data_IF_835195857388
#
_entry.id   IF_835195857388
#
_cell.length_a   1.000
_cell.length_b   1.000
_cell.length_c   1.000
_cell.angle_alpha   90.00
_cell.angle_beta   90.00
_cell.angle_gamma   90.00
#
_symmetry.space_group_name_H-M   'P 1'
#
loop_
_entity.id
_entity.type
_entity.pdbx_description
1 polymer ?
#
# COMPACT_ATOMS: atom_id res chain seq x y z
N UNK A 1 -0.17 8.53 24.30
CA UNK A 1 0.09 8.46 22.86
C UNK A 1 1.47 7.45 23.08
N UNK A 2 2.60 7.00 24.02
CA UNK A 2 3.56 6.05 23.63
C UNK A 2 2.38 4.58 23.47
N UNK A 3 1.46 4.19 24.13
CA UNK A 3 0.93 2.70 23.69
C UNK A 3 0.38 2.71 21.92
N UNK A 4 -0.21 3.95 21.66
CA UNK A 4 -0.54 4.08 20.16
C UNK A 4 0.48 3.81 19.40
N UNK A 5 1.75 4.35 19.60
CA UNK A 5 3.24 4.05 19.01
C UNK A 5 3.68 2.55 19.28
N UNK A 6 3.81 2.08 20.09
CA UNK A 6 3.59 0.60 20.63
C UNK A 6 3.11 -0.26 19.28
N UNK A 7 1.76 0.45 19.33
CA UNK A 7 0.83 -0.48 18.65
C UNK A 7 0.57 -0.52 17.08
N UNK A 8 1.03 0.74 16.43
CA UNK A 8 1.77 1.14 14.83
C UNK A 8 2.94 0.27 14.59
N UNK A 9 4.21 0.29 15.65
CA UNK A 9 5.37 -0.67 15.51
C UNK A 9 5.27 -2.24 15.46
N UNK A 10 4.14 -2.38 16.33
CA UNK A 10 3.51 -4.05 16.24
C UNK A 10 2.70 -4.13 14.82
N UNK A 11 2.31 -3.49 14.36
CA UNK A 11 1.64 -3.63 13.35
C UNK A 11 2.62 -3.61 11.59
N UNK A 12 3.53 -2.55 11.73
CA UNK A 12 4.41 -2.45 11.17
C UNK A 12 5.18 -4.20 11.03
N UNK A 13 5.88 -4.13 11.74
CA UNK A 13 6.64 -5.29 12.26
C UNK A 13 5.90 -6.88 11.65
N UNK A 14 4.63 -6.73 12.14
CA UNK A 14 3.71 -8.18 11.73
C UNK A 14 3.97 -7.93 10.58
N UNK A 15 3.46 -6.84 9.79
CA UNK A 15 3.44 -6.87 8.18
C UNK A 15 4.58 -6.41 7.49
N UNK A 16 5.76 -6.16 8.34
CA UNK A 16 6.76 -6.48 7.27
C UNK A 16 6.79 -5.23 6.56
N UNK A 17 6.64 -3.97 7.41
CA UNK A 17 6.54 -2.80 6.70
C UNK A 17 8.07 -2.03 7.23
N UNK A 18 8.68 -1.54 6.42
CA UNK A 18 8.70 -0.94 5.11
C UNK A 18 9.06 -1.80 3.97
N UNK A 19 9.24 -3.00 4.38
CA UNK A 19 10.80 -3.92 3.75
C UNK A 19 9.81 -4.83 2.81
N UNK A 20 11.14 -5.13 1.96
CA UNK A 20 10.15 -6.15 0.02
C UNK A 20 9.50 -6.61 0.06
N UNK A 21 9.09 -7.32 0.67
CA UNK A 21 8.11 -7.98 0.95
C UNK A 21 6.60 -8.16 2.00
N UNK A 22 6.86 -6.41 2.19
CA UNK A 22 5.63 -6.38 2.86
C UNK A 22 4.25 -6.41 2.74
N UNK A 23 3.91 -6.37 3.46
CA UNK A 23 2.25 -6.71 3.03
C UNK A 23 1.03 -5.24 3.26
N UNK A 24 1.52 -4.29 2.39
CA UNK A 24 1.01 -3.01 3.06
C UNK A 24 -0.72 -3.29 3.18
N UNK A 25 -1.22 -3.69 2.54
CA UNK A 25 -2.64 -4.11 2.13
C UNK A 25 -3.45 -4.50 3.52
N UNK A 26 -2.58 -5.51 4.34
CA UNK A 26 -3.19 -5.45 5.59
C UNK A 26 -2.98 -4.89 6.27
N UNK A 27 -1.51 -3.87 6.43
CA UNK A 27 -1.04 -3.00 7.42
C UNK A 27 -2.63 -1.73 7.24
N UNK A 28 -2.49 -1.51 6.35
CA UNK A 28 -4.08 -0.41 5.93
C UNK A 28 -5.08 -1.05 6.12
N UNK A 29 -5.25 -2.09 6.54
CA UNK A 29 -7.21 -2.49 6.51
C UNK A 29 -7.07 -2.83 8.13
N UNK A 30 -5.39 -2.36 9.24
CA UNK A 30 -5.56 -2.77 10.49
C UNK A 30 -5.54 -1.46 11.09
N UNK A 31 -5.32 -0.65 10.27
CA UNK A 31 -4.86 0.50 10.74
C UNK A 31 -6.05 1.48 10.01
N UNK A 32 -6.96 1.01 9.39
CA UNK A 32 -8.02 1.74 9.01
C UNK A 32 -9.67 0.90 10.07
N UNK A 33 -9.53 0.04 10.26
CA UNK A 33 -9.98 -0.77 11.62
C UNK A 33 -10.20 -0.29 12.84
N UNK A 34 -8.52 0.30 12.75
CA UNK A 34 -8.52 0.60 14.69
C UNK A 34 -8.53 2.33 14.55
N UNK A 35 -8.79 3.03 13.41
CA UNK A 35 -8.93 4.57 13.15
C UNK A 35 -10.47 4.58 13.15
N UNK A 36 -11.57 3.53 12.45
CA UNK A 36 -13.07 3.47 12.74
C UNK A 36 -13.34 2.98 13.94
N UNK A 37 -12.39 2.02 14.47
CA UNK A 37 -13.16 2.07 15.89
C UNK A 37 -12.60 3.61 17.14
N UNK A 38 -11.86 4.26 16.69
CA UNK A 38 -11.88 5.42 17.21
C UNK A 38 -12.78 6.45 17.67
N UNK A 39 -13.25 7.34 18.46
CA UNK A 39 -14.30 8.31 18.28
C UNK A 39 -13.95 9.38 17.33
N UNK A 40 -14.59 9.86 16.13
CA UNK A 40 -14.15 11.04 15.47
C UNK A 40 -13.47 12.19 16.67
N UNK A 41 -13.14 12.69 16.18
CA UNK A 41 -12.30 13.84 16.28
C UNK A 41 -11.74 13.33 17.79
N UNK A 42 -11.19 12.66 18.12
CA UNK A 42 -10.32 11.80 19.53
C UNK A 42 -8.89 12.29 18.47
N UNK A 43 -7.72 12.25 19.48
CA UNK A 43 -6.42 11.95 19.13
C UNK A 43 -6.14 10.93 18.99
N UNK A 44 -6.98 9.95 19.33
CA UNK A 44 -5.93 8.18 18.54
C UNK A 44 -7.08 8.29 16.94
N UNK A 45 -7.91 8.67 16.45
CA UNK A 45 -8.60 8.67 15.31
C UNK A 45 -7.99 9.53 14.37
N UNK A 46 -6.81 10.94 14.80
CA UNK A 46 -5.88 11.50 14.40
C UNK A 46 -4.64 11.11 14.42
N UNK A 47 -4.62 10.25 15.11
CA UNK A 47 -2.94 9.22 15.20
C UNK A 47 -3.09 8.38 14.13
N UNK A 48 -4.61 7.20 13.80
CA UNK A 48 -4.30 6.51 12.68
C UNK A 48 -4.82 6.90 11.61
N UNK A 49 -5.17 7.98 11.26
CA UNK A 49 -5.70 8.89 10.06
C UNK A 49 -3.75 9.28 9.45
N UNK A 50 -3.30 9.75 10.62
CA UNK A 50 -1.65 9.92 9.79
C UNK A 50 -0.92 8.79 9.88
N UNK A 51 -1.14 7.41 10.34
CA UNK A 51 -0.45 6.34 9.97
C UNK A 51 -1.34 5.88 8.92
N UNK A 52 -2.09 6.09 8.60
CA UNK A 52 -3.08 5.41 7.33
C UNK A 52 -2.11 6.34 5.79
N UNK A 53 -2.07 7.45 6.47
CA UNK A 53 -1.65 8.65 5.19
C UNK A 53 -0.22 8.21 4.22
N UNK A 54 0.66 7.79 5.62
CA UNK A 54 2.47 7.44 6.05
C UNK A 54 2.09 5.92 5.09
N UNK A 55 1.34 5.02 4.90
CA UNK A 55 1.14 4.13 4.67
C UNK A 55 0.69 4.32 3.08
N UNK A 56 -0.31 5.02 2.47
CA UNK A 56 -0.38 5.54 1.04
C UNK A 56 0.78 6.20 0.40
N UNK A 57 1.46 7.31 1.03
CA UNK A 57 2.76 8.03 0.40
C UNK A 57 3.55 6.74 0.34
N UNK A 58 4.04 5.54 0.85
CA UNK A 58 4.58 4.24 1.07
C UNK A 58 4.23 3.93 -0.05
N UNK A 59 2.96 3.38 -0.74
CA UNK A 59 2.28 2.95 -1.70
C UNK A 59 2.34 3.65 -2.93
N UNK A 60 2.52 4.59 -2.69
CA UNK A 60 2.19 5.77 -3.99
C UNK A 60 3.99 5.67 -4.06
N UNK A 61 4.84 5.57 -3.45
CA UNK A 61 6.45 5.49 -3.72
C UNK A 61 6.96 4.50 -4.42
N UNK A 62 6.20 3.12 -3.63
CA UNK A 62 6.60 2.14 -4.74
C UNK A 62 5.58 1.67 -6.45
N UNK A 63 4.94 2.29 -6.31
CA UNK A 63 4.02 2.54 -7.57
C UNK A 63 4.98 3.31 -8.41
N UNK A 64 5.41 3.97 -7.77
CA UNK A 64 6.09 5.26 -8.75
C UNK A 64 7.76 4.62 -9.14
N UNK A 65 8.67 4.31 -7.97
CA UNK A 65 9.90 4.23 -8.04
C UNK A 65 10.39 2.51 -7.36
N UNK A 66 9.33 1.44 -7.06
CA UNK A 66 9.95 0.44 -6.67
C UNK A 66 10.41 -0.28 -8.37
N UNK A 67 12.05 -0.73 -8.41
CA UNK A 67 12.31 -1.29 -9.56
C UNK A 67 12.47 -2.88 -9.52
N UNK A 68 11.90 -3.59 -8.26
CA UNK A 68 11.84 -5.17 -8.20
C UNK A 68 10.75 -5.52 -9.57
N UNK A 69 10.79 -6.50 -9.84
CA UNK A 69 10.34 -7.22 -10.98
C UNK A 69 8.52 -7.42 -9.85
N UNK A 70 7.45 -7.81 -10.59
CA UNK A 70 6.35 -8.22 -10.40
C UNK A 70 6.91 -9.60 -9.32
N UNK A 71 6.26 -9.67 -8.38
CA UNK A 71 6.16 -10.78 -7.14
C UNK A 71 5.12 -11.87 -7.69
N UNK A 72 4.32 -10.89 -8.43
CA UNK A 72 3.30 -12.38 -9.09
C UNK A 72 2.91 -11.80 -10.83
N UNK A 73 3.31 -13.18 -11.79
CA UNK A 73 2.37 -12.44 -12.74
C UNK A 73 1.41 -11.83 -12.95
N UNK A 74 1.21 -10.87 -13.40
CA UNK A 74 0.35 -9.84 -13.98
C UNK A 74 -0.58 -10.61 -14.71
N UNK A 75 -1.76 -11.25 -14.48
CA UNK A 75 -2.88 -11.47 -15.35
C UNK A 75 -4.28 -10.56 -15.88
N UNK A 76 -4.41 -10.93 -16.85
CA UNK A 76 -5.96 -9.91 -17.90
C UNK A 76 -6.90 -10.73 -16.78
N UNK A 77 -7.75 -10.00 -16.54
CA UNK A 77 -9.23 -10.51 -16.47
C UNK A 77 -10.43 -9.23 -17.56
N UNK A 78 -11.37 -9.95 -17.52
CA UNK A 78 -12.19 -9.04 -18.65
C UNK A 78 -12.51 -7.33 -18.49
N UNK A 79 -11.93 -6.78 -17.05
CA UNK A 79 -12.46 -5.02 -16.96
C UNK A 79 -10.50 -5.23 -16.90
N UNK A 80 -9.41 -5.53 -17.42
CA UNK A 80 -8.15 -5.19 -17.50
C UNK A 80 -7.23 -6.08 -16.51
N UNK A 81 -6.67 -5.28 -15.89
CA UNK A 81 -4.92 -5.79 -15.05
C UNK A 81 -5.50 -6.32 -13.64
N UNK A 82 -4.96 -7.63 -13.19
CA UNK A 82 -5.01 -7.74 -12.02
C UNK A 82 -3.78 -7.85 -11.45
N UNK A 83 -3.75 -7.47 -10.46
CA UNK A 83 -2.07 -7.36 -9.40
C UNK A 83 -2.15 -6.50 -8.12
N UNK A 84 -1.19 -6.64 -7.24
CA UNK A 84 -1.12 -5.57 -6.07
C UNK A 84 -0.31 -4.33 -6.72
N UNK A 85 -1.02 -2.88 -6.30
CA UNK A 85 -0.73 -1.70 -6.47
C UNK A 85 0.66 -1.94 -5.73
N UNK A 86 1.96 -1.05 -6.41
CA UNK A 86 3.20 -1.21 -5.86
C UNK A 86 4.17 -2.00 -5.67
N UNK A 87 3.45 -3.29 -6.47
CA UNK A 87 4.27 -5.00 -6.02
C UNK A 87 4.11 -5.66 -7.35
N UNK A 88 2.74 -5.39 -7.56
CA UNK A 88 2.97 -6.31 -9.05
C UNK A 88 2.87 -5.16 -9.98
N UNK A 89 1.86 -4.29 -10.19
CA UNK A 89 1.95 -3.14 -10.75
C UNK A 89 2.13 -1.63 -10.25
N UNK A 90 2.87 -1.41 -11.48
CA UNK A 90 3.97 0.06 -11.32
C UNK A 90 3.52 1.16 -12.15
N UNK A 91 3.35 2.25 -12.23
CA UNK A 91 3.47 3.02 -13.15
C UNK A 91 4.15 3.28 -14.74
N UNK A 92 5.20 2.51 -14.53
CA UNK A 92 5.93 1.81 -15.80
C UNK A 92 5.72 0.92 -16.27
N UNK A 93 4.55 -0.05 -15.78
CA UNK A 93 3.80 -1.18 -16.28
C UNK A 93 2.98 -0.52 -17.42
N UNK A 94 1.92 0.85 -16.82
CA UNK A 94 1.24 1.11 -17.81
C UNK A 94 2.15 1.60 -18.91
N UNK A 95 2.80 2.65 -18.78
CA UNK A 95 3.53 2.89 -19.88
C UNK A 95 3.93 1.97 -20.90
N UNK A 96 4.94 0.81 -20.34
CA UNK A 96 4.88 -0.26 -21.32
C UNK A 96 3.77 -1.14 -22.29
N UNK A 97 2.46 -1.12 -21.69
CA UNK A 97 1.29 -1.35 -22.27
C UNK A 97 0.90 0.44 -23.10
N UNK A 98 0.64 1.25 -23.15
CA UNK A 98 0.29 2.39 -23.96
C UNK A 98 1.37 2.25 -25.09
N UNK A 99 2.57 2.13 -24.99
CA UNK A 99 3.50 1.91 -25.92
C UNK A 99 3.40 0.93 -26.45
N UNK A 100 3.17 -0.20 -26.20
CA UNK A 100 2.92 -0.91 -27.12
C UNK A 100 1.50 -1.18 -27.88
N UNK A 101 0.55 -0.51 -27.58
CA UNK A 101 -0.73 -0.28 -28.19
C UNK A 101 -0.53 1.15 -29.01
N UNK A 102 0.20 1.90 -28.84
CA UNK A 102 0.44 3.13 -29.33
C UNK A 102 1.39 2.81 -30.56
N UNK A 103 2.48 2.28 -30.58
CA UNK A 103 3.14 1.43 -31.95
C UNK A 103 2.51 0.09 -32.54
N UNK A 104 1.52 -0.15 -32.38
CA UNK A 104 1.02 -1.04 -33.20
C UNK A 104 0.19 -0.84 -34.54
#
# INVERSE_FOLDING_TARGET
MNHLREELDRLRQRFAVPGPAADLFGCIKEIVRRKTASPPDSPAYDFWQQAQSELYRLVEDRLRHNPGPPRRPVSFGTSGWRGILGEDLFCRSVAQVTWAVVNM
#
